data_IF_826298400943
#
_entry.id   IF_826298400943
#
_cell.length_a   1.000
_cell.length_b   1.000
_cell.length_c   1.000
_cell.angle_alpha   90.00
_cell.angle_beta   90.00
_cell.angle_gamma   90.00
#
_symmetry.space_group_name_H-M   'P 1'
#
loop_
_entity.id
_entity.type
_entity.pdbx_description
1 polymer ?
#
# COMPACT_ATOMS: atom_id res chain seq x y z
N UNK A 1 -6.74 -17.17 -4.96
CA UNK A 1 -8.10 -17.48 -5.45
C UNK A 1 -8.77 -15.74 -4.96
N UNK A 2 -8.05 -14.65 -6.00
CA UNK A 2 -8.62 -13.23 -5.93
C UNK A 2 -9.52 -12.96 -7.30
N UNK A 3 -9.74 -13.95 -8.23
CA UNK A 3 -10.21 -13.73 -9.12
C UNK A 3 -11.37 -14.17 -9.68
N UNK A 4 -12.36 -14.30 -8.22
CA UNK A 4 -13.69 -14.23 -8.07
C UNK A 4 -14.49 -12.98 -7.46
N UNK A 5 -13.74 -12.11 -6.86
CA UNK A 5 -14.88 -11.34 -6.22
C UNK A 5 -14.55 -9.88 -7.01
N UNK A 6 -13.89 -9.78 -8.46
CA UNK A 6 -13.77 -8.91 -9.20
C UNK A 6 -15.16 -8.90 -10.08
N UNK A 7 -15.87 -10.18 -10.39
CA UNK A 7 -16.68 -10.19 -11.21
C UNK A 7 -18.28 -9.66 -10.88
N UNK A 8 -18.69 -8.61 -9.83
CA UNK A 8 -19.53 -8.08 -9.84
C UNK A 8 -20.32 -6.87 -10.57
N UNK A 9 -19.02 -6.52 -11.37
CA UNK A 9 -19.42 -5.34 -12.51
C UNK A 9 -19.27 -5.91 -13.80
N UNK A 10 -20.21 -5.33 -14.62
CA UNK A 10 -19.82 -5.58 -16.16
C UNK A 10 -18.72 -4.52 -16.41
N UNK A 11 -17.85 -5.09 -17.08
CA UNK A 11 -16.33 -4.34 -17.21
C UNK A 11 -16.67 -4.67 -18.78
N UNK A 12 -16.32 -3.43 -19.45
CA UNK A 12 -16.14 -3.25 -21.09
C UNK A 12 -14.69 -4.03 -21.39
N UNK A 13 -13.82 -4.10 -22.43
CA UNK A 13 -12.64 -4.84 -23.17
C UNK A 13 -11.59 -3.91 -22.60
N UNK A 14 -11.86 -2.47 -22.79
CA UNK A 14 -11.01 -1.43 -21.96
C UNK A 14 -10.91 -1.67 -20.59
N UNK A 15 -12.11 -2.14 -19.72
CA UNK A 15 -11.53 -2.39 -17.86
C UNK A 15 -10.84 -3.27 -18.01
N UNK A 16 -10.60 -4.53 -19.05
CA UNK A 16 -9.33 -5.71 -18.62
C UNK A 16 -8.43 -5.42 -19.38
N UNK A 17 -8.24 -4.39 -19.97
CA UNK A 17 -6.71 -4.10 -20.44
C UNK A 17 -5.95 -2.99 -19.36
N UNK A 18 -6.97 -2.41 -18.52
CA UNK A 18 -6.53 -1.11 -17.89
C UNK A 18 -6.78 -1.95 -16.64
N UNK A 19 -7.11 -3.01 -16.27
CA UNK A 19 -6.85 -4.27 -15.03
C UNK A 19 -5.70 -5.02 -15.78
N UNK A 20 -5.63 -5.85 -16.81
CA UNK A 20 -4.20 -6.44 -16.78
C UNK A 20 -2.75 -5.53 -17.00
N UNK A 21 -2.75 -3.91 -17.70
CA UNK A 21 -1.31 -3.60 -17.41
C UNK A 21 -1.74 -2.71 -15.45
N UNK A 22 -2.33 -2.64 -15.02
CA UNK A 22 -2.52 -2.00 -13.57
C UNK A 22 -1.67 -3.61 -12.71
N UNK A 23 -2.35 -5.31 -12.98
CA UNK A 23 -1.97 -5.84 -12.04
C UNK A 23 -0.22 -6.31 -12.58
N UNK A 24 -0.08 -5.92 -14.28
CA UNK A 24 1.41 -6.15 -14.39
C UNK A 24 2.24 -5.17 -13.77
N UNK A 25 2.03 -3.76 -13.46
CA UNK A 25 2.67 -2.69 -13.01
C UNK A 25 2.59 -3.08 -11.83
N UNK A 26 1.65 -3.78 -10.85
CA UNK A 26 1.83 -4.08 -9.38
C UNK A 26 2.17 -5.55 -8.91
N UNK A 27 2.05 -6.46 -10.39
CA UNK A 27 3.41 -7.62 -10.25
C UNK A 27 4.82 -7.45 -10.31
N UNK A 28 5.19 -6.44 -11.49
CA UNK A 28 6.29 -5.90 -11.78
C UNK A 28 6.90 -5.58 -10.31
N UNK A 29 6.39 -4.43 -9.29
CA UNK A 29 7.12 -4.30 -8.29
C UNK A 29 7.34 -5.16 -7.27
N UNK A 30 6.58 -6.14 -7.14
CA UNK A 30 6.44 -7.22 -6.18
C UNK A 30 7.82 -8.18 -6.76
N UNK A 31 7.98 -8.77 -8.22
CA UNK A 31 9.06 -9.07 -8.80
C UNK A 31 10.66 -8.28 -8.99
N UNK A 32 10.00 -6.67 -8.71
CA UNK A 32 11.46 -6.08 -8.61
C UNK A 32 11.57 -5.04 -7.36
N UNK A 33 11.28 -5.26 -6.08
CA UNK A 33 11.73 -5.63 -4.65
C UNK A 33 13.01 -6.57 -4.92
N UNK A 34 14.27 -6.20 -4.84
CA UNK A 34 15.45 -6.39 -4.52
C UNK A 34 15.28 -7.19 -3.20
N UNK A 35 15.43 -8.95 -3.06
CA UNK A 35 15.80 -9.30 -2.14
C UNK A 35 16.79 -8.76 -0.75
N UNK A 36 16.90 -7.75 -0.82
CA UNK A 36 17.82 -6.96 0.08
C UNK A 36 17.18 -5.98 0.26
N UNK A 37 16.13 -5.35 -0.38
CA UNK A 37 15.22 -4.13 -0.08
C UNK A 37 13.97 -4.78 1.14
N UNK A 38 14.71 -3.54 2.09
CA UNK A 38 14.03 -3.98 3.91
C UNK A 38 12.65 -2.73 4.04
N UNK A 39 12.80 -1.54 2.73
CA UNK A 39 11.77 -0.89 2.99
C UNK A 39 10.97 -0.54 1.83
N UNK A 40 9.78 -0.01 1.51
CA UNK A 40 9.31 0.38 0.53
C UNK A 40 8.53 1.22 1.07
N UNK A 41 7.82 2.02 -0.25
CA UNK A 41 7.27 3.03 0.21
C UNK A 41 5.53 2.95 -0.15
N UNK A 42 4.77 3.81 0.53
CA UNK A 42 3.51 3.67 0.26
C UNK A 42 2.97 5.01 -0.14
N UNK A 43 2.70 5.27 -1.27
CA UNK A 43 1.99 6.73 -2.03
C UNK A 43 0.80 7.04 -1.59
N UNK A 44 0.14 7.95 -0.60
CA UNK A 44 -0.99 8.32 -0.23
C UNK A 44 -1.80 9.35 -1.05
N UNK A 45 -2.50 9.66 -1.55
CA UNK A 45 -3.25 10.59 -2.49
C UNK A 45 -3.90 11.02 -1.15
N UNK A 46 -4.30 12.70 -1.08
CA UNK A 46 -5.20 12.89 -0.41
C UNK A 46 -5.84 14.02 -1.08
N UNK A 47 -7.13 14.14 -0.91
CA UNK A 47 -7.83 15.04 -1.81
C UNK A 47 -8.82 16.04 -0.87
N UNK A 48 -8.02 16.80 -0.84
CA UNK A 48 -8.63 18.29 -0.23
C UNK A 48 -9.06 19.79 -0.80
N UNK A 49 -10.42 19.35 -0.78
CA UNK A 49 -10.96 21.07 -1.77
C UNK A 49 -10.48 21.28 -3.08
N UNK A 50 -10.19 20.20 -3.74
CA UNK A 50 -9.94 20.37 -5.23
C UNK A 50 -8.31 20.16 -5.27
N UNK A 51 -6.82 19.92 -4.10
CA UNK A 51 -5.80 20.01 -4.24
C UNK A 51 -5.32 18.39 -4.17
N UNK A 52 -4.84 17.84 -4.58
CA UNK A 52 -4.09 16.20 -4.23
C UNK A 52 -2.83 16.44 -3.73
N UNK A 53 -3.02 15.85 -3.00
CA UNK A 53 -1.15 15.99 -2.17
C UNK A 53 -0.81 14.76 -1.69
N UNK A 54 0.43 14.15 -2.06
CA UNK A 54 0.49 13.11 -2.15
C UNK A 54 1.75 12.85 -0.60
N UNK A 55 1.51 11.58 0.25
CA UNK A 55 2.33 11.66 1.42
C UNK A 55 2.99 10.31 1.20
N UNK A 56 4.25 9.87 1.48
CA UNK A 56 4.94 8.93 1.16
C UNK A 56 5.23 8.18 2.66
N UNK A 57 4.69 6.85 2.88
CA UNK A 57 4.75 5.94 4.07
C UNK A 57 6.28 5.60 4.09
N UNK A 58 7.08 5.25 4.45
CA UNK A 58 7.73 4.30 4.81
C UNK A 58 7.11 2.92 5.21
N UNK A 59 7.32 1.30 4.62
CA UNK A 59 7.33 0.72 5.22
C UNK A 59 8.33 -0.36 5.25
N UNK A 60 8.82 -0.56 6.57
CA UNK A 60 10.23 -1.40 6.86
C UNK A 60 9.21 -3.12 6.48
N UNK A 61 9.98 -4.11 6.20
CA UNK A 61 10.05 -5.58 6.50
C UNK A 61 11.56 -6.39 6.59
N UNK A 62 11.24 -6.94 7.52
CA UNK A 62 12.08 -7.75 7.94
C UNK A 62 12.55 -9.11 8.19
N UNK A 63 13.30 -10.30 7.92
CA UNK A 63 12.74 -11.82 8.14
C UNK A 63 12.54 -11.45 9.40
N UNK A 64 11.54 -13.01 10.28
CA UNK A 64 11.28 -13.34 11.54
C UNK A 64 11.03 -14.60 11.24
N UNK A 65 12.09 -15.31 11.70
CA UNK A 65 12.37 -16.86 11.44
C UNK A 65 11.91 -17.58 10.11
N UNK A 66 11.16 -18.04 9.73
CA UNK A 66 10.54 -19.18 8.35
C UNK A 66 9.77 -18.00 7.79
N UNK A 67 9.63 -16.65 8.53
CA UNK A 67 8.17 -15.43 7.91
C UNK A 67 8.92 -14.24 7.77
N UNK A 68 8.07 -13.03 7.60
CA UNK A 68 8.44 -11.81 7.54
C UNK A 68 7.37 -10.93 7.88
N UNK A 69 7.81 -10.28 9.38
CA UNK A 69 7.23 -9.35 9.74
C UNK A 69 7.48 -7.59 8.65
N UNK A 70 6.56 -6.79 8.95
CA UNK A 70 5.96 -5.56 8.15
C UNK A 70 4.99 -4.34 9.57
N UNK A 71 6.07 -3.29 9.33
CA UNK A 71 5.36 -2.43 10.05
C UNK A 71 5.46 -1.29 9.29
N UNK A 72 4.85 -0.22 9.78
CA UNK A 72 4.53 1.62 9.24
C UNK A 72 5.17 2.08 10.62
N UNK A 73 6.40 2.79 10.46
CA UNK A 73 7.05 3.56 11.46
C UNK A 73 5.86 5.21 11.84
N UNK A 74 6.03 5.63 10.54
CA UNK A 74 5.10 6.85 10.82
C UNK A 74 2.86 6.49 11.50
N UNK A 75 2.72 5.04 11.43
CA UNK A 75 1.73 4.48 12.13
C UNK A 75 1.72 3.95 13.33
N UNK A 76 1.65 3.55 14.55
CA UNK A 76 2.73 3.36 15.77
C UNK A 76 1.14 2.17 15.99
N UNK A 77 1.85 1.15 15.94
CA UNK A 77 0.90 -0.55 15.80
C UNK A 77 0.50 -0.57 14.74
N UNK A 78 0.68 -0.61 13.05
CA UNK A 78 0.50 -0.86 11.99
C UNK A 78 1.55 -1.80 11.99
N UNK A 79 1.46 -3.10 11.80
CA UNK A 79 2.33 -4.11 12.17
C UNK A 79 1.24 -5.24 11.03
N UNK A 80 2.14 -6.07 10.78
CA UNK A 80 1.66 -7.89 10.33
C UNK A 80 2.83 -8.44 9.80
N UNK A 81 2.14 -10.01 9.71
CA UNK A 81 3.15 -10.87 9.38
C UNK A 81 2.72 -11.80 7.92
N UNK A 82 4.07 -12.51 7.00
CA UNK A 82 3.25 -12.87 5.76
C UNK A 82 4.41 -14.16 5.76
N UNK A 83 3.95 -15.32 5.08
CA UNK A 83 4.80 -16.50 4.74
C UNK A 83 6.26 -15.90 4.15
N UNK A 84 5.65 -15.19 2.66
CA UNK A 84 6.61 -14.69 1.68
C UNK A 84 6.57 -12.67 1.92
N UNK A 85 7.78 -12.73 1.52
CA UNK A 85 7.83 -11.17 1.40
C UNK A 85 6.52 -10.30 0.51
N UNK A 86 6.06 -11.14 -0.67
CA UNK A 86 4.68 -10.69 -1.34
C UNK A 86 3.81 -10.76 -0.52
N UNK A 87 2.86 -11.24 0.26
CA UNK A 87 2.19 -11.97 1.12
C UNK A 87 2.35 -10.97 2.27
N UNK A 88 3.06 -10.79 3.10
CA UNK A 88 3.44 -9.62 4.01
C UNK A 88 3.57 -8.23 3.63
N UNK A 89 3.80 -7.57 2.01
CA UNK A 89 3.90 -6.50 1.34
C UNK A 89 2.32 -5.98 1.12
N UNK A 90 1.48 -7.66 0.58
CA UNK A 90 0.04 -7.19 0.67
C UNK A 90 -0.53 -7.00 1.49
N UNK A 91 -0.63 -7.35 2.55
CA UNK A 91 -0.92 -7.12 4.08
C UNK A 91 -1.04 -6.26 4.90
N UNK A 92 0.52 -5.31 4.85
CA UNK A 92 0.64 -4.20 5.28
C UNK A 92 0.04 -3.09 4.31
N UNK A 93 -0.18 -3.30 3.41
CA UNK A 93 -1.00 -2.03 1.89
C UNK A 93 -2.22 -2.03 2.48
N UNK A 94 -3.16 -3.40 3.45
CA UNK A 94 -4.30 -3.66 3.75
C UNK A 94 -4.67 -3.10 4.84
N UNK A 95 -3.39 -3.27 6.04
CA UNK A 95 -3.28 -2.75 7.58
C UNK A 95 -3.57 -1.23 7.31
N UNK A 96 -2.44 -0.79 6.32
CA UNK A 96 -2.47 0.71 5.99
C UNK A 96 -3.87 1.20 5.79
N UNK A 97 -4.39 0.50 4.33
CA UNK A 97 -5.61 0.93 4.25
C UNK A 97 -6.66 1.32 5.86
N UNK A 98 -6.46 -0.20 5.70
CA UNK A 98 -7.75 0.01 6.97
C UNK A 98 -7.33 1.36 8.40
N UNK A 99 -6.42 0.89 8.66
CA UNK A 99 -6.03 2.34 9.92
C UNK A 99 -6.08 3.63 9.40
N UNK A 100 -5.90 3.97 7.95
CA UNK A 100 -6.29 5.64 7.71
C UNK A 100 -7.60 5.43 7.23
N UNK A 101 -8.58 4.64 7.29
CA UNK A 101 -9.86 4.37 7.24
C UNK A 101 -10.71 4.46 8.47
N UNK A 102 -9.98 3.66 9.79
CA UNK A 102 -10.26 3.93 11.06
C UNK A 102 -10.50 5.37 11.57
N UNK A 103 -8.90 6.09 11.14
CA UNK A 103 -8.97 7.39 11.46
C UNK A 103 -10.34 8.61 11.04
N UNK A 104 -10.12 8.26 9.81
CA UNK A 104 -11.15 9.27 9.24
C UNK A 104 -12.49 8.77 9.58
N UNK A 105 -12.58 8.08 9.69
CA UNK A 105 -14.07 7.31 10.34
C UNK A 105 -14.64 8.27 11.78
N UNK A 106 -13.64 8.37 12.51
CA UNK A 106 -13.65 8.70 14.01
C UNK A 106 -13.01 9.99 13.94
N UNK A 107 -13.06 11.05 12.86
CA UNK A 107 -12.55 12.57 12.47
C UNK A 107 -11.13 12.60 13.53
N UNK A 108 -10.23 11.88 13.56
CA UNK A 108 -9.07 11.70 13.76
C UNK A 108 -8.12 12.01 12.89
N UNK A 109 -7.00 12.84 13.48
CA UNK A 109 -5.89 13.12 12.65
C UNK A 109 -4.97 12.08 12.24
N UNK A 110 -4.86 11.91 10.97
CA UNK A 110 -3.17 11.06 10.36
C UNK A 110 -1.94 11.52 10.92
N UNK A 111 -1.15 10.39 11.32
CA UNK A 111 0.42 11.44 12.16
C UNK A 111 0.81 12.04 10.85
N UNK A 112 1.56 13.05 11.08
CA UNK A 112 2.61 13.77 10.26
C UNK A 112 1.56 14.77 9.02
N UNK A 113 0.04 14.22 9.14
CA UNK A 113 -0.40 14.77 8.11
C UNK A 113 -1.80 15.65 8.69
N UNK A 114 -2.53 15.15 9.91
CA UNK A 114 -3.84 15.85 10.32
C UNK A 114 -4.58 15.32 10.07
N UNK A 115 -5.91 15.93 10.06
CA UNK A 115 -7.12 15.69 9.84
C UNK A 115 -7.39 15.68 8.08
N UNK A 116 -8.04 14.17 7.70
CA UNK A 116 -8.32 13.85 6.26
C UNK A 116 -10.17 13.62 6.46
N UNK A 117 -10.79 14.29 5.44
CA UNK A 117 -11.64 13.70 5.47
C UNK A 117 -12.45 12.82 4.32
N UNK A 118 -12.18 12.81 3.18
CA UNK A 118 -12.12 11.91 2.10
C UNK A 118 -10.93 10.80 2.73
N UNK A 119 -11.57 9.28 2.07
CA UNK A 119 -10.41 8.39 1.36
C UNK A 119 -9.32 8.71 1.19
N UNK A 120 -8.58 8.66 1.29
CA UNK A 120 -7.17 8.05 0.55
C UNK A 120 -7.12 7.37 -0.76
N UNK A 121 -6.12 7.47 -1.49
CA UNK A 121 -5.66 6.21 -2.44
C UNK A 121 -4.25 5.71 -2.23
N UNK A 122 -4.01 4.78 -1.96
CA UNK A 122 -2.87 4.01 -1.60
C UNK A 122 -2.45 3.48 -3.01
N UNK A 123 -1.07 3.31 -3.04
CA UNK A 123 -0.33 2.81 -4.35
C UNK A 123 1.34 2.47 -3.71
N UNK A 124 1.51 0.88 -4.11
CA UNK A 124 2.89 0.46 -3.29
C UNK A 124 4.20 1.13 -4.53
N UNK A 125 5.06 2.25 -4.25
CA UNK A 125 6.30 2.38 -5.18
C UNK A 125 7.11 1.75 -4.21
N UNK A 126 7.69 1.66 -5.70
CA UNK A 126 9.57 0.78 -5.14
C UNK A 126 10.95 2.14 -5.06
N UNK A 127 10.88 2.53 -3.66
CA UNK A 127 12.22 3.19 -3.47
C UNK A 127 13.17 3.13 -4.63
N UNK A 128 13.55 4.44 -5.32
CA UNK A 128 14.41 4.29 -5.92
C UNK A 128 15.74 4.91 -5.16
N UNK A 129 16.89 3.73 -4.28
CA UNK A 129 18.11 3.93 -3.81
C UNK A 129 18.30 4.99 -4.63
N UNK A 130 18.21 6.31 -4.39
CA UNK A 130 19.51 6.95 -5.39
C UNK A 130 21.13 6.44 -4.39
N UNK A 131 21.44 5.84 -5.20
CA UNK A 131 23.00 5.40 -5.41
C UNK A 131 23.96 6.59 -4.77
N UNK A 132 24.88 6.70 -3.25
CA UNK A 132 25.48 7.55 -3.07
C UNK A 132 26.62 7.45 -3.97
#
# INVERSE_FOLDING_TARGET
MLISKIASRRKTIDDLELFISEWHKTALIYHEIDSNDISVELEVSINNSGRTRKHLFEVVIEPDEDAYQAYCPDLPGCQTWGHTKAETLRYIKEAVELYLYDLIADGKPIPNIGLVKAKPSIRLIKTEKVAL
#
